data_IF_850923505002
#
_entry.id   IF_850923505002
#
_cell.length_a   1.000
_cell.length_b   1.000
_cell.length_c   1.000
_cell.angle_alpha   90.00
_cell.angle_beta   90.00
_cell.angle_gamma   90.00
#
_symmetry.space_group_name_H-M   'P 1'
#
loop_
_entity.id
_entity.type
_entity.pdbx_description
1 polymer ?
#
# COMPACT_ATOMS: atom_id res chain seq x y z
N UNK A 1 -0.09 2.53 -10.53
CA UNK A 1 -0.37 1.62 -11.77
C UNK A 1 -0.16 0.57 -11.32
N UNK A 2 1.30 0.30 -10.76
CA UNK A 2 1.88 -0.79 -10.67
C UNK A 2 1.02 -1.98 -9.77
N UNK A 3 0.73 -1.63 -8.62
CA UNK A 3 -0.19 -2.75 -7.84
C UNK A 3 -1.58 -2.80 -8.29
N UNK A 4 -2.08 -2.42 -9.74
CA UNK A 4 -2.96 -2.75 -10.30
C UNK A 4 -2.92 -3.63 -11.14
N UNK A 5 -1.62 -3.20 -12.20
CA UNK A 5 -0.86 -4.48 -12.88
C UNK A 5 -0.52 -5.63 -12.21
N UNK A 6 -0.28 -5.84 -11.22
CA UNK A 6 0.07 -6.93 -10.44
C UNK A 6 -1.68 -7.56 -10.12
N UNK A 7 -2.14 -6.86 -9.34
CA UNK A 7 -3.41 -7.70 -9.18
C UNK A 7 -4.26 -8.09 -10.49
N UNK A 8 -4.03 -7.84 -11.92
CA UNK A 8 -4.55 -8.30 -13.15
C UNK A 8 -3.58 -9.69 -13.66
N UNK A 9 -2.17 -9.71 -12.99
CA UNK A 9 -1.66 -10.47 -13.13
C UNK A 9 -1.50 -11.72 -12.43
N UNK A 10 -1.73 -11.36 -10.61
CA UNK A 10 -1.92 -12.26 -9.49
C UNK A 10 -3.33 -13.11 -9.45
N UNK A 11 -4.18 -12.45 -9.44
CA UNK A 11 -5.27 -13.10 -9.42
C UNK A 11 -5.78 -13.95 -10.63
N UNK A 12 -5.34 -14.33 -12.08
CA UNK A 12 -5.57 -15.02 -12.73
C UNK A 12 -4.10 -16.40 -12.38
N UNK A 13 -3.52 -15.66 -12.29
CA UNK A 13 -2.13 -16.63 -12.24
C UNK A 13 -2.25 -17.80 -10.96
N UNK A 14 -2.96 -16.99 -9.59
CA UNK A 14 -3.07 -17.61 -8.16
C UNK A 14 -4.50 -18.54 -8.13
N UNK A 15 -5.76 -18.06 -9.16
CA UNK A 15 -6.82 -18.73 -8.77
C UNK A 15 -7.26 -20.15 -9.19
N UNK A 16 -5.89 -20.49 -9.32
CA UNK A 16 -6.31 -22.37 -9.61
C UNK A 16 -5.35 -22.80 -8.23
N UNK A 17 -4.63 -22.10 -7.72
CA UNK A 17 -3.86 -22.67 -6.33
C UNK A 17 -4.88 -23.38 -5.36
N UNK A 18 -5.04 -24.17 -4.59
CA UNK A 18 -5.87 -25.44 -3.75
C UNK A 18 -5.48 -24.49 -2.40
N UNK A 19 -4.49 -23.79 -2.24
CA UNK A 19 -3.87 -23.34 -0.79
C UNK A 19 -4.82 -21.98 0.18
N UNK A 20 -5.66 -22.00 -0.71
CA UNK A 20 -6.49 -20.65 0.17
C UNK A 20 -6.27 -19.56 0.63
N UNK A 21 -5.31 -19.15 -0.66
CA UNK A 21 -4.85 -18.02 -0.12
C UNK A 21 -4.03 -17.61 0.99
N UNK A 22 -3.28 -18.96 1.76
CA UNK A 22 -2.57 -18.69 2.78
C UNK A 22 -0.97 -18.16 2.58
N UNK A 23 -1.00 -17.29 3.28
CA UNK A 23 0.57 -16.48 3.62
C UNK A 23 1.56 -16.87 4.07
N UNK A 24 1.08 -18.43 4.53
CA UNK A 24 2.18 -19.15 5.19
C UNK A 24 2.90 -20.09 4.64
N UNK A 25 2.36 -20.10 3.01
CA UNK A 25 3.54 -20.83 2.07
C UNK A 25 5.01 -19.90 1.86
N UNK A 26 6.24 -20.78 1.86
CA UNK A 26 7.28 -19.83 1.25
C UNK A 26 7.54 -19.33 0.04
N UNK A 27 6.55 -19.60 -0.80
CA UNK A 27 6.05 -18.50 -2.11
C UNK A 27 5.61 -17.58 -1.83
N UNK A 28 4.30 -17.62 -0.96
CA UNK A 28 3.62 -16.67 -0.51
C UNK A 28 4.37 -15.17 0.32
N UNK A 29 5.30 -16.12 0.71
CA UNK A 29 6.30 -14.89 1.98
C UNK A 29 7.18 -14.21 0.72
N UNK A 30 8.26 -15.14 -0.07
CA UNK A 30 8.59 -14.67 -1.02
C UNK A 30 7.81 -13.47 -1.73
N UNK A 31 7.31 -13.85 -2.33
CA UNK A 31 6.20 -12.74 -3.41
C UNK A 31 6.22 -11.85 -2.99
N UNK A 32 5.41 -11.44 -1.34
CA UNK A 32 4.97 -10.42 -0.88
C UNK A 32 6.54 -9.95 -0.34
N UNK A 33 6.93 -10.70 0.18
CA UNK A 33 8.77 -9.57 0.81
C UNK A 33 9.44 -9.39 -0.27
N UNK A 34 9.76 -10.08 -1.83
CA UNK A 34 10.36 -9.72 -2.51
C UNK A 34 9.81 -8.40 -2.86
N UNK A 35 8.55 -8.22 -3.69
CA UNK A 35 7.42 -7.43 -3.90
C UNK A 35 7.94 -6.23 -2.78
N UNK A 36 7.59 -6.05 -1.59
CA UNK A 36 8.21 -5.27 -0.86
C UNK A 36 9.22 -4.83 -0.82
N UNK A 37 10.63 -5.37 -0.94
CA UNK A 37 11.82 -5.01 -0.92
C UNK A 37 11.63 -3.89 -2.83
N UNK A 38 11.45 -4.54 -3.71
CA UNK A 38 11.72 -4.26 -5.09
C UNK A 38 11.02 -2.88 -5.34
N UNK A 39 9.83 -2.71 -4.74
CA UNK A 39 8.75 -1.47 -4.47
C UNK A 39 9.12 -0.15 -3.51
N UNK A 40 9.89 -1.08 -2.53
CA UNK A 40 11.29 -0.06 -1.49
C UNK A 40 11.73 0.62 -2.31
N UNK A 41 12.62 0.38 -3.31
CA UNK A 41 14.10 0.23 -4.20
C UNK A 41 13.10 1.70 -4.84
N UNK A 42 11.86 1.45 -5.53
CA UNK A 42 11.40 2.46 -6.96
C UNK A 42 10.68 3.27 -5.85
N UNK A 43 10.01 3.68 -4.70
CA UNK A 43 9.46 4.89 -4.15
C UNK A 43 10.55 5.26 -3.43
N UNK A 44 11.56 4.52 -2.93
CA UNK A 44 12.72 5.24 -1.76
C UNK A 44 13.58 6.33 -2.71
N UNK A 45 14.14 5.34 -4.33
CA UNK A 45 14.88 6.16 -5.16
C UNK A 45 13.80 7.58 -5.38
N UNK A 46 12.33 7.90 -5.24
CA UNK A 46 11.50 9.15 -5.63
C UNK A 46 11.73 9.60 -4.76
N UNK A 47 11.54 9.22 -3.47
CA UNK A 47 11.49 10.15 -2.22
C UNK A 47 13.10 10.89 -2.16
N UNK A 48 13.87 10.03 -2.80
CA UNK A 48 15.82 10.57 -2.75
C UNK A 48 15.99 11.84 -3.40
N UNK A 49 15.31 11.36 -5.01
CA UNK A 49 15.51 12.58 -5.83
C UNK A 49 14.71 13.66 -5.60
N UNK A 50 13.52 13.21 -4.74
CA UNK A 50 12.34 14.06 -4.85
C UNK A 50 12.68 15.89 -4.39
N UNK A 51 13.92 15.72 -3.61
CA UNK A 51 14.58 17.66 -3.56
C UNK A 51 15.41 17.82 -4.61
N UNK A 52 15.46 16.86 -5.42
CA UNK A 52 16.61 17.85 -6.84
C UNK A 52 15.97 18.16 -7.80
N UNK A 53 14.57 16.71 -8.70
CA UNK A 53 13.61 17.05 -8.95
C UNK A 53 12.88 18.26 -9.23
N UNK A 54 12.20 18.57 -7.71
CA UNK A 54 11.03 19.47 -7.74
C UNK A 54 11.34 20.40 -8.01
N UNK A 55 12.59 21.04 -7.42
CA UNK A 55 12.89 22.36 -7.37
C UNK A 55 13.51 22.64 -8.67
N UNK A 56 13.56 21.94 -9.96
CA UNK A 56 13.76 22.36 -11.08
C UNK A 56 12.34 22.46 -12.13
N UNK A 57 11.14 21.59 -11.51
CA UNK A 57 9.94 21.90 -11.65
C UNK A 57 9.31 23.04 -11.18
N UNK A 58 9.46 22.80 -10.36
CA UNK A 58 8.46 23.95 -9.41
C UNK A 58 9.52 24.76 -8.54
N UNK A 59 10.09 25.95 -9.06
CA UNK A 59 11.12 26.49 -7.87
C UNK A 59 11.03 26.98 -6.78
N UNK A 60 9.65 27.42 -6.84
CA UNK A 60 9.02 28.23 -5.95
C UNK A 60 8.75 27.30 -4.46
N UNK A 61 8.21 26.15 -4.83
CA UNK A 61 7.18 25.43 -3.70
C UNK A 61 8.33 24.21 -3.52
N UNK A 62 9.00 23.75 -4.58
CA UNK A 62 9.92 22.50 -4.81
C UNK A 62 10.45 21.88 -3.48
N UNK A 63 11.43 22.52 -2.61
CA UNK A 63 12.38 22.23 -1.35
C UNK A 63 11.41 21.83 -0.34
N UNK A 64 9.97 22.79 -0.24
CA UNK A 64 8.80 22.15 0.69
C UNK A 64 8.08 21.09 0.61
N UNK A 65 7.74 20.99 -0.51
CA UNK A 65 7.15 20.22 -1.49
C UNK A 65 8.12 18.49 -1.45
N UNK A 66 9.10 18.30 -1.02
CA UNK A 66 10.15 17.49 -1.39
C UNK A 66 10.05 16.53 0.16
N UNK A 67 9.52 17.12 0.90
CA UNK A 67 9.63 16.59 2.49
C UNK A 67 8.09 16.04 2.33
N UNK A 68 7.02 16.63 1.82
CA UNK A 68 5.89 16.12 1.64
C UNK A 68 5.78 14.30 1.02
N UNK A 69 6.27 14.90 -0.08
CA UNK A 69 6.36 13.70 -1.25
C UNK A 69 7.08 12.67 -0.32
N UNK A 70 8.10 12.88 -0.02
CA UNK A 70 9.18 12.22 0.56
C UNK A 70 8.25 10.84 1.96
N UNK A 71 7.47 12.15 2.33
CA UNK A 71 6.16 11.31 3.31
C UNK A 71 5.09 10.48 3.09
N UNK A 72 4.66 10.91 1.16
CA UNK A 72 3.48 10.40 0.63
C UNK A 72 4.27 9.51 0.04
N UNK A 73 5.54 9.03 -0.21
CA UNK A 73 5.96 7.90 -1.33
C UNK A 73 5.98 6.59 0.26
N UNK A 74 6.46 7.18 1.38
CA UNK A 74 6.12 5.87 2.27
C UNK A 74 4.88 5.81 2.30
N UNK A 75 3.39 6.20 2.29
CA UNK A 75 2.37 5.91 2.62
C UNK A 75 1.84 5.05 1.29
N UNK A 76 2.39 5.59 -0.07
CA UNK A 76 1.79 4.76 -0.99
C UNK A 76 2.52 3.33 -1.37
N UNK A 77 3.85 3.16 -0.49
CA UNK A 77 4.94 2.18 -0.51
C UNK A 77 4.14 1.25 0.34
N UNK A 78 3.44 1.29 1.71
CA UNK A 78 2.94 0.65 2.30
C UNK A 78 1.18 0.15 1.47
N UNK A 79 0.61 0.88 0.94
CA UNK A 79 -0.50 0.87 0.33
C UNK A 79 -0.09 -0.21 -0.92
N UNK A 80 1.01 0.14 -1.31
CA UNK A 80 1.03 -0.72 -2.21
C UNK A 80 1.40 -2.47 -1.85
N UNK A 81 2.40 -2.24 -0.76
CA UNK A 81 2.77 -3.70 -0.44
C UNK A 81 1.66 -4.18 -0.08
N UNK A 82 0.75 -3.90 0.19
CA UNK A 82 -1.29 -4.25 0.59
C UNK A 82 -1.91 -5.34 -0.57
N UNK A 83 -1.23 -4.60 -1.42
CA UNK A 83 -2.09 -4.90 -2.83
C UNK A 83 -2.04 -6.40 -3.33
N UNK A 84 -0.40 -7.06 -2.47
CA UNK A 84 -0.17 -8.30 -2.81
C UNK A 84 -0.82 -9.24 -1.70
N UNK A 85 -0.65 -9.37 -0.66
CA UNK A 85 -1.70 -10.28 -0.06
C UNK A 85 -3.19 -10.28 -0.53
N UNK A 86 -3.89 -9.01 -0.57
CA UNK A 86 -5.03 -8.64 -0.88
C UNK A 86 -5.54 -9.46 -2.28
N UNK A 87 -4.69 -9.30 -3.24
CA UNK A 87 -4.85 -9.85 -4.36
C UNK A 87 -4.49 -11.57 -4.37
N UNK A 88 -3.87 -12.08 -3.65
CA UNK A 88 -3.74 -13.77 -2.89
C UNK A 88 -5.23 -14.30 -2.41
N UNK A 89 -5.87 -13.10 -2.00
CA UNK A 89 -7.29 -13.34 -0.98
C UNK A 89 -8.21 -13.43 -1.88
N UNK A 90 -7.89 -12.69 -3.06
CA UNK A 90 -9.31 -12.19 -3.57
C UNK A 90 -8.86 -13.95 -4.77
N UNK A 91 -7.63 -13.90 -5.47
CA UNK A 91 -7.77 -15.04 -6.05
C UNK A 91 -8.28 -16.70 -5.41
N UNK A 92 -8.15 -16.49 -4.11
CA UNK A 92 -8.95 -17.70 -2.83
C UNK A 92 -10.05 -17.34 -2.93
N UNK A 93 -11.24 -16.76 -3.77
CA UNK A 93 -12.38 -16.61 -3.52
C UNK A 93 -12.95 -15.34 -1.85
N UNK A 94 -12.17 -14.95 -1.15
CA UNK A 94 -12.10 -14.48 -0.03
C UNK A 94 -12.34 -13.06 -0.09
N UNK A 95 -13.09 -12.73 -1.13
CA UNK A 95 -13.27 -10.72 -1.78
C UNK A 95 -14.09 -10.42 -0.54
N UNK A 96 -15.13 -11.05 0.19
CA UNK A 96 -15.89 -10.56 0.92
C UNK A 96 -15.14 -9.95 2.31
N UNK A 97 -13.79 -10.75 2.48
CA UNK A 97 -12.86 -10.12 3.70
C UNK A 97 -11.93 -8.86 3.07
N UNK A 98 -11.65 -9.03 2.28
CA UNK A 98 -10.57 -8.00 1.43
C UNK A 98 -11.63 -6.82 1.42
N UNK A 99 -12.65 -6.80 1.23
CA UNK A 99 -13.74 -5.64 1.20
C UNK A 99 -13.74 -5.47 2.49
N UNK A 100 -13.90 -5.85 3.98
CA UNK A 100 -14.03 -5.43 4.95
C UNK A 100 -12.69 -4.96 5.28
N UNK A 101 -11.67 -5.18 5.16
CA UNK A 101 -10.34 -5.04 5.32
C UNK A 101 -10.29 -3.39 4.61
N UNK A 102 -10.52 -3.56 3.63
CA UNK A 102 -10.58 -1.90 2.61
C UNK A 102 -11.41 -1.38 2.85
N UNK A 103 -12.99 -1.56 3.70
CA UNK A 103 -13.48 -0.45 4.33
C UNK A 103 -13.30 -0.11 5.49
N UNK A 104 -12.60 -0.69 6.35
CA UNK A 104 -12.28 -0.55 7.77
C UNK A 104 -10.77 0.32 7.54
N UNK A 105 -9.94 0.00 6.34
CA UNK A 105 -8.67 0.65 6.19
C UNK A 105 -9.23 1.81 5.59
N UNK A 106 -10.17 2.42 5.00
CA UNK A 106 -10.53 3.54 4.02
C UNK A 106 -11.58 4.85 5.37
N UNK A 107 -11.96 4.18 6.47
CA UNK A 107 -12.63 4.47 7.26
C UNK A 107 -11.81 5.00 8.55
N UNK A 108 -10.71 3.94 8.84
CA UNK A 108 -9.63 4.86 9.62
C UNK A 108 -8.63 5.47 9.20
N UNK A 109 -8.40 5.50 7.49
CA UNK A 109 -7.60 6.47 7.11
C UNK A 109 -8.40 7.83 7.09
N UNK A 110 -9.64 7.72 6.39
CA UNK A 110 -10.12 9.16 6.30
C UNK A 110 -10.63 10.18 7.43
N UNK A 111 -11.29 9.37 8.51
CA UNK A 111 -11.27 10.09 9.85
C UNK A 111 -9.80 11.14 10.03
N UNK A 112 -8.73 10.29 9.82
CA UNK A 112 -7.37 11.26 10.45
C UNK A 112 -7.23 12.28 9.37
N UNK A 113 -7.31 11.47 8.38
CA UNK A 113 -7.12 13.00 6.93
C UNK A 113 -8.23 13.87 6.88
N UNK A 114 -9.57 13.65 7.76
CA UNK A 114 -10.24 15.16 7.73
C UNK A 114 -10.34 15.89 8.58
N UNK A 115 -9.93 15.34 10.27
CA UNK A 115 -9.50 15.96 10.97
C UNK A 115 -7.87 16.93 11.48
N UNK A 116 -6.77 16.24 10.23
CA UNK A 116 -5.19 16.69 10.40
C UNK A 116 -5.15 17.14 9.17
N UNK A 117 -6.04 17.12 8.09
CA UNK A 117 -6.33 18.02 6.93
C UNK A 117 -5.76 19.10 6.77
N UNK A 118 -6.58 19.36 7.50
CA UNK A 118 -7.00 20.73 8.03
C UNK A 118 -6.24 21.80 8.94
N UNK A 119 -5.47 21.21 9.61
CA UNK A 119 -4.52 21.31 10.52
C UNK A 119 -2.84 21.38 10.14
N UNK A 120 -2.94 20.05 9.23
CA UNK A 120 -1.21 19.92 9.16
C UNK A 120 -0.85 19.91 7.50
N UNK A 121 -1.90 19.92 6.73
CA UNK A 121 -2.37 20.15 5.45
C UNK A 121 -2.06 18.61 4.68
N UNK A 122 -0.82 18.77 4.01
CA UNK A 122 -0.65 17.55 2.95
C UNK A 122 0.03 16.90 4.14
N UNK A 123 0.79 16.54 4.76
CA UNK A 123 1.31 16.25 6.71
C UNK A 123 -0.11 15.62 7.03
N UNK A 124 -1.24 15.93 6.76
CA UNK A 124 -2.36 15.51 7.80
C UNK A 124 -2.84 14.45 6.88
N UNK A 125 -3.27 14.99 5.61
CA UNK A 125 -3.62 14.20 4.43
C UNK A 125 -3.12 12.63 4.29
N UNK A 126 -1.55 12.67 4.26
CA UNK A 126 -0.63 11.82 4.44
C UNK A 126 -0.89 10.54 5.05
N UNK A 127 -1.06 11.52 6.73
CA UNK A 127 -1.16 10.81 7.69
C UNK A 127 -2.58 9.90 7.84
N UNK A 128 -3.33 10.31 7.25
CA UNK A 128 -4.19 9.70 7.10
C UNK A 128 -4.44 8.19 5.82
N UNK A 129 -4.03 8.68 4.74
CA UNK A 129 -3.93 7.85 4.03
C UNK A 129 -2.99 6.79 4.54
N UNK A 130 -1.64 6.98 4.79
CA UNK A 130 -0.72 5.94 5.75
C UNK A 130 -1.42 5.17 7.08
N UNK A 131 -2.32 5.73 7.83
CA UNK A 131 -3.16 4.92 8.24
C UNK A 131 -3.92 4.19 7.58
N UNK A 132 -4.54 4.50 7.21
CA UNK A 132 -5.80 3.62 6.32
C UNK A 132 -5.37 2.53 5.66
N UNK A 133 -3.65 2.64 5.17
CA UNK A 133 -3.26 2.00 4.12
C UNK A 133 -2.51 0.63 4.78
N UNK A 134 -2.18 1.10 6.30
CA UNK A 134 -1.50 0.02 7.22
C UNK A 134 -2.81 -0.56 7.65
N UNK A 135 -3.32 -0.12 8.36
CA UNK A 135 -4.82 -1.02 8.57
C UNK A 135 -5.22 -1.80 7.43
N UNK A 136 -4.92 -1.44 6.50
CA UNK A 136 -5.59 -2.50 5.14
C UNK A 136 -4.60 -3.44 5.00
N UNK A 137 -3.28 -2.98 5.06
CA UNK A 137 -2.42 -4.31 4.92
C UNK A 137 -2.35 -5.24 5.69
N UNK A 138 -2.47 -4.69 7.45
CA UNK A 138 -2.79 -5.50 8.37
C UNK A 138 -3.39 -6.36 8.84
N UNK A 139 -4.39 -5.64 8.30
CA UNK A 139 -5.81 -6.88 8.26
C UNK A 139 -5.82 -7.65 7.34
N UNK A 140 -5.28 -7.66 5.99
CA UNK A 140 -5.25 -8.52 4.77
C UNK A 140 -3.48 -9.45 5.26
N UNK A 141 -3.00 -9.14 6.14
CA UNK A 141 -2.01 -10.30 6.27
C UNK A 141 -2.38 -10.99 7.20
N UNK A 142 -3.18 -10.58 8.34
CA UNK A 142 -3.73 -10.76 9.50
C UNK A 142 -4.56 -12.30 8.83
N UNK A 143 -5.80 -11.94 7.63
CA UNK A 143 -6.38 -12.84 7.41
C UNK A 143 -5.66 -13.83 6.47
N UNK A 144 -4.94 -13.10 5.79
CA UNK A 144 -3.84 -14.47 5.00
C UNK A 144 -3.00 -15.24 6.01
N UNK A 145 -3.06 -15.05 7.41
CA UNK A 145 -2.27 -15.80 8.08
C UNK A 145 -2.90 -16.41 8.56
N UNK A 146 -4.45 -16.48 8.84
CA UNK A 146 -5.34 -17.47 9.98
C UNK A 146 -5.98 -18.34 8.86
N UNK A 147 -5.68 -19.94 9.44
CA UNK A 147 -6.23 -21.04 9.32
C UNK A 147 -7.87 -20.96 9.17
N UNK A 148 -8.50 -20.92 8.54
CA UNK A 148 -9.74 -21.43 7.87
C UNK A 148 -10.23 -22.80 8.64
#
# INVERSE_FOLDING_TARGET
>A
MLGQALGQVLVPAFAHRTDGGSLRSRGAVLLVGGFAAASAVVFGLVGLLAGWFLPIVHPAEGTAAATDLRYLMVAVWVFTVGLVPAALLLAAGRSRQVALASVAGFVLGAEPMAVLGPVAGVAGGTTGFLVGSAVNLVAVVGIGMRRD
#
